data_IF_394515392067
#
_entry.id   IF_394515392067
#
_cell.length_a   1.000
_cell.length_b   1.000
_cell.length_c   1.000
_cell.angle_alpha   90.00
_cell.angle_beta   90.00
_cell.angle_gamma   90.00
#
_symmetry.space_group_name_H-M   'P 1'
#
loop_
_entity.id
_entity.type
_entity.pdbx_description
1 polymer ?
#
# COMPACT_ATOMS: atom_id res chain seq x y z
N UNK A 1 -39.49 1.37 -35.97
CA UNK A 1 -39.88 -0.34 -34.94
C UNK A 1 -39.06 0.95 -34.10
N UNK A 2 -39.70 1.60 -32.85
CA UNK A 2 -38.94 2.09 -31.66
C UNK A 2 -38.64 1.25 -30.29
N UNK A 3 -37.45 0.37 -30.34
CA UNK A 3 -37.15 -0.25 -29.42
C UNK A 3 -36.91 1.04 -27.90
N UNK A 4 -37.73 0.36 -27.28
CA UNK A 4 -37.98 1.13 -25.78
C UNK A 4 -37.21 0.14 -24.80
N UNK A 5 -35.80 0.49 -24.42
CA UNK A 5 -35.12 -0.27 -23.91
C UNK A 5 -35.28 0.34 -21.96
N UNK A 6 -36.15 -0.60 -21.56
CA UNK A 6 -36.36 -1.11 -20.26
C UNK A 6 -34.97 -1.14 -19.52
N UNK A 7 -34.44 0.30 -18.65
CA UNK A 7 -33.60 0.57 -17.98
C UNK A 7 -33.95 -0.52 -16.57
N UNK A 8 -33.45 -1.86 -16.05
CA UNK A 8 -34.39 -2.57 -15.09
C UNK A 8 -33.38 -1.85 -13.91
N UNK A 9 -33.60 -1.02 -12.93
CA UNK A 9 -33.40 -0.71 -12.04
C UNK A 9 -33.67 -1.70 -10.85
N UNK A 10 -32.53 -2.15 -10.60
CA UNK A 10 -31.99 -3.34 -9.80
C UNK A 10 -31.95 -3.16 -8.51
N UNK A 11 -33.01 -2.64 -7.81
CA UNK A 11 -33.23 -2.49 -6.38
C UNK A 11 -32.36 -3.55 -5.87
N UNK A 12 -31.24 -3.45 -5.01
CA UNK A 12 -30.55 -4.31 -4.17
C UNK A 12 -31.06 -3.86 -3.09
N UNK A 13 -31.86 -4.60 -2.14
CA UNK A 13 -32.34 -4.60 -0.53
C UNK A 13 -31.01 -5.46 0.16
N UNK A 14 -29.82 -4.99 -0.17
CA UNK A 14 -29.11 -5.09 0.86
C UNK A 14 -29.56 -4.53 2.41
N UNK A 15 -29.51 -5.63 3.24
CA UNK A 15 -29.67 -5.30 4.74
C UNK A 15 -28.27 -4.88 4.93
N UNK A 16 -28.05 -3.05 4.84
CA UNK A 16 -27.23 -2.87 5.40
C UNK A 16 -26.82 -2.73 6.49
N UNK A 17 -26.31 -3.86 7.53
CA UNK A 17 -26.17 -3.50 8.93
C UNK A 17 -26.15 -2.11 9.70
N UNK A 18 -26.88 -2.00 10.07
CA UNK A 18 -26.83 -0.42 10.66
C UNK A 18 -25.56 -0.07 11.56
N UNK A 19 -25.13 0.69 11.02
CA UNK A 19 -24.00 1.30 12.02
C UNK A 19 -22.65 1.14 11.20
N UNK A 20 -22.18 -0.08 10.42
CA UNK A 20 -21.17 -0.42 10.07
C UNK A 20 -20.67 1.13 8.79
N UNK A 21 -19.85 1.25 9.47
CA UNK A 21 -18.42 2.32 8.42
C UNK A 21 -17.60 1.53 7.39
N UNK A 22 -17.21 2.21 6.07
CA UNK A 22 -16.34 1.84 6.16
C UNK A 22 -14.87 2.05 6.33
N UNK A 23 -13.53 0.64 6.52
CA UNK A 23 -12.59 0.96 6.58
C UNK A 23 -11.86 2.51 6.71
N UNK A 24 -11.55 3.06 7.73
CA UNK A 24 -10.79 4.17 7.39
C UNK A 24 -9.56 4.26 6.22
N UNK A 25 -8.84 3.74 6.50
CA UNK A 25 -7.26 3.02 6.16
C UNK A 25 -7.85 2.86 4.24
N UNK A 26 -8.98 2.48 4.08
CA UNK A 26 -9.83 2.74 2.69
C UNK A 26 -9.96 4.21 2.01
N UNK A 27 -9.34 4.97 0.68
CA UNK A 27 -9.34 6.10 0.83
C UNK A 27 -10.10 6.22 -0.56
N UNK A 28 -11.41 6.52 -0.57
CA UNK A 28 -12.36 6.43 -2.23
C UNK A 28 -11.89 7.94 -2.77
N UNK A 29 -11.66 7.43 -3.98
CA UNK A 29 -12.49 8.84 -4.69
C UNK A 29 -13.52 8.61 -5.85
N UNK A 30 -13.48 9.68 -6.40
CA UNK A 30 -15.20 9.53 -6.73
C UNK A 30 -15.18 8.83 -8.47
N UNK A 31 -14.08 8.74 -8.80
CA UNK A 31 -14.02 7.63 -10.04
C UNK A 31 -14.64 6.32 -9.93
N UNK A 32 -14.05 5.83 -8.21
CA UNK A 32 -14.37 4.24 -8.05
C UNK A 32 -13.00 3.93 -7.50
N UNK A 33 -12.11 5.03 -8.11
CA UNK A 33 -10.24 4.05 -7.29
C UNK A 33 -10.55 4.09 -6.18
N UNK A 34 -9.83 3.78 -5.56
CA UNK A 34 -9.54 3.90 -4.10
C UNK A 34 -8.22 3.26 -3.46
N UNK A 35 -7.68 4.25 -2.39
CA UNK A 35 -6.15 3.34 -1.81
C UNK A 35 -6.40 2.96 -0.73
N UNK A 36 -4.85 2.20 -0.07
CA UNK A 36 -4.84 1.58 0.99
C UNK A 36 -3.10 1.71 0.95
N UNK A 37 -2.73 2.26 2.05
CA UNK A 37 -1.16 2.35 2.48
C UNK A 37 -0.64 2.79 1.01
N UNK A 38 -0.76 3.36 -0.08
CA UNK A 38 0.17 3.35 -1.17
C UNK A 38 -0.43 2.35 -1.55
N UNK A 39 -1.33 1.02 -2.01
CA UNK A 39 -1.94 0.31 -3.14
C UNK A 39 -2.99 1.04 -3.11
N UNK A 40 -2.77 1.14 -4.98
CA UNK A 40 -4.00 1.94 -5.51
C UNK A 40 -4.62 0.96 -6.25
N UNK A 41 -6.00 0.88 -6.24
CA UNK A 41 -7.64 0.31 -6.81
C UNK A 41 -8.12 0.97 -8.02
N UNK A 42 -8.22 0.15 -8.65
CA UNK A 42 -8.62 0.37 -10.31
C UNK A 42 -9.59 -0.92 -10.93
N UNK A 43 -10.60 -0.64 -11.52
CA UNK A 43 -10.91 -1.93 -12.26
C UNK A 43 -10.29 -1.49 -13.91
N UNK A 44 -10.19 -2.32 -14.89
CA UNK A 44 -9.00 -1.91 -16.17
C UNK A 44 -9.68 -3.15 -17.27
N UNK A 45 -9.72 -2.90 -18.36
CA UNK A 45 -10.88 -3.63 -19.24
C UNK A 45 -9.53 -3.48 -20.49
N UNK A 46 -8.81 -4.70 -21.15
CA UNK A 46 -8.03 -4.71 -21.80
C UNK A 46 -8.86 -5.38 -23.85
N UNK A 47 -9.28 -4.77 -24.41
CA UNK A 47 -9.98 -4.98 -25.41
C UNK A 47 -8.78 -5.55 -26.62
N UNK A 48 -9.09 -6.68 -28.17
CA UNK A 48 -8.98 -7.64 -28.34
C UNK A 48 -7.34 -7.26 -28.62
N UNK A 49 -6.85 -5.69 -28.31
CA UNK A 49 -5.44 -4.91 -29.20
C UNK A 49 -5.04 -4.76 -27.85
N UNK A 50 -5.69 -5.13 -26.74
CA UNK A 50 -4.43 -5.00 -25.50
C UNK A 50 -4.38 -3.28 -25.15
N UNK A 51 -5.31 -2.47 -25.95
CA UNK A 51 -5.75 -1.15 -25.47
C UNK A 51 -6.67 -1.17 -24.16
N UNK A 52 -6.00 -0.22 -22.91
CA UNK A 52 -6.70 -0.11 -21.89
C UNK A 52 -7.35 0.54 -21.14
N UNK A 53 -8.80 0.17 -21.33
CA UNK A 53 -10.02 1.43 -19.87
C UNK A 53 -10.17 1.16 -18.89
N UNK A 54 -9.86 2.11 -17.69
CA UNK A 54 -9.82 2.25 -16.70
C UNK A 54 -11.15 3.03 -15.97
N UNK A 55 -11.20 2.77 -14.56
CA UNK A 55 -12.02 3.95 -14.02
C UNK A 55 -11.84 5.18 -14.39
N UNK A 56 -10.42 5.72 -14.59
CA UNK A 56 -9.78 7.20 -15.56
C UNK A 56 -10.45 7.47 -16.93
N UNK A 57 -10.98 6.50 -17.44
CA UNK A 57 -11.48 7.02 -18.75
C UNK A 57 -12.80 6.33 -19.10
N UNK A 58 -13.88 6.01 -17.75
CA UNK A 58 -15.06 5.84 -17.68
C UNK A 58 -15.97 7.25 -18.32
N UNK A 59 -16.83 7.18 -18.85
CA UNK A 59 -17.86 8.20 -19.36
C UNK A 59 -19.26 8.68 -18.57
N UNK A 60 -20.01 9.63 -18.49
CA UNK A 60 -20.92 10.09 -18.23
C UNK A 60 -20.62 9.60 -16.69
N UNK A 61 -19.72 9.24 -16.08
CA UNK A 61 -19.59 8.85 -14.62
C UNK A 61 -20.32 9.64 -13.76
N UNK A 62 -21.31 8.56 -12.55
CA UNK A 62 -21.83 8.79 -11.50
C UNK A 62 -21.58 8.19 -10.27
N UNK A 63 -21.09 9.18 -9.18
CA UNK A 63 -20.79 8.27 -7.93
C UNK A 63 -21.38 9.01 -6.61
N UNK A 64 -21.82 8.14 -5.61
CA UNK A 64 -22.21 8.59 -4.32
C UNK A 64 -21.73 7.36 -3.57
N UNK A 65 -21.41 8.45 -2.65
CA UNK A 65 -20.00 8.01 -1.61
C UNK A 65 -20.81 8.59 -0.39
N UNK A 66 -20.72 7.76 0.55
CA UNK A 66 -20.99 7.93 2.00
C UNK A 66 -20.22 6.78 3.32
N UNK A 67 -20.84 6.89 4.34
CA UNK A 67 -19.86 6.57 5.49
C UNK A 67 -20.38 4.95 5.33
N UNK A 68 -21.67 4.81 5.32
CA UNK A 68 -22.24 3.73 4.56
C UNK A 68 -22.07 2.86 3.32
N UNK A 69 -20.85 3.11 2.55
CA UNK A 69 -20.61 2.85 1.24
C UNK A 69 -20.52 3.55 -0.13
N UNK A 70 -19.81 2.79 -1.20
CA UNK A 70 -20.75 3.82 -2.55
C UNK A 70 -20.41 3.03 -3.48
N UNK A 71 -21.23 4.26 -4.04
CA UNK A 71 -21.77 3.59 -5.61
C UNK A 71 -20.73 4.41 -6.44
N UNK A 72 -20.78 3.46 -7.68
CA UNK A 72 -20.12 4.06 -9.19
C UNK A 72 -20.82 3.48 -10.17
N UNK A 73 -20.29 4.16 -11.41
CA UNK A 73 -21.37 3.99 -12.67
C UNK A 73 -20.27 4.71 -13.76
N UNK A 74 -20.35 4.01 -14.86
CA UNK A 74 -19.69 4.68 -15.91
C UNK A 74 -19.81 3.87 -17.45
N UNK A 75 -19.96 4.67 -18.28
CA UNK A 75 -20.30 4.10 -19.93
C UNK A 75 -18.52 4.17 -20.26
N UNK A 76 -18.27 2.53 -20.29
CA UNK A 76 -17.09 2.33 -21.25
C UNK A 76 -16.71 1.90 -22.81
N UNK A 77 -16.19 1.95 -23.32
CA UNK A 77 -15.62 2.22 -24.55
C UNK A 77 -14.35 1.43 -25.07
N UNK A 78 -15.06 0.24 -24.66
CA UNK A 78 -13.46 -1.30 -25.08
C UNK A 78 -13.72 -0.87 -26.88
N UNK A 79 -12.60 -0.90 -27.34
CA UNK A 79 -12.50 -1.02 -28.96
C UNK A 79 -13.48 -0.38 -29.78
N UNK A 80 -14.37 -0.93 -30.35
CA UNK A 80 -15.86 -0.74 -31.02
C UNK A 80 -16.95 -1.13 -30.05
N UNK A 81 -16.85 -1.58 -29.04
CA UNK A 81 -18.16 -1.78 -27.91
C UNK A 81 -18.08 -0.79 -27.09
N UNK A 82 -19.95 -0.94 -26.71
CA UNK A 82 -19.71 0.06 -25.66
C UNK A 82 -20.56 -0.57 -24.35
N UNK A 83 -20.46 -0.47 -23.49
CA UNK A 83 -20.68 -1.16 -21.80
C UNK A 83 -21.41 -0.53 -20.75
N UNK A 84 -21.62 -0.95 -20.04
CA UNK A 84 -21.88 0.08 -18.63
C UNK A 84 -21.27 -0.79 -17.67
N UNK A 85 -20.19 -0.36 -16.94
CA UNK A 85 -19.92 -0.76 -15.41
C UNK A 85 -20.66 -0.04 -14.33
N UNK A 86 -20.94 -0.59 -13.15
CA UNK A 86 -21.31 -0.42 -11.85
C UNK A 86 -20.03 -1.08 -11.02
N UNK A 87 -20.37 -0.37 -9.67
CA UNK A 87 -19.17 -0.72 -8.73
C UNK A 87 -19.71 -0.51 -7.27
N UNK A 88 -19.95 -1.00 -6.84
CA UNK A 88 -20.75 -0.65 -5.18
C UNK A 88 -19.40 -1.22 -4.69
N UNK A 89 -19.31 -0.64 -3.05
CA UNK A 89 -18.35 -0.79 -1.89
C UNK A 89 -19.22 -0.73 -0.88
N UNK A 90 -19.09 -1.77 -0.35
CA UNK A 90 -20.53 -1.87 0.78
C UNK A 90 -19.47 -2.45 2.10
N UNK A 91 -19.78 -1.42 2.86
CA UNK A 91 -18.61 -2.00 4.48
C UNK A 91 -19.43 -3.27 5.26
N UNK A 92 -19.17 -4.36 5.68
CA UNK A 92 -19.53 -5.72 6.41
C UNK A 92 -19.57 -5.20 7.85
N UNK A 93 -18.22 -4.72 8.13
CA UNK A 93 -17.77 -4.67 9.23
C UNK A 93 -16.91 -3.32 9.57
N UNK A 94 -16.90 -2.31 10.65
CA UNK A 94 -15.73 -1.35 11.09
C UNK A 94 -14.22 -1.68 9.98
N UNK A 95 -13.65 -3.12 10.22
CA UNK A 95 -12.42 -3.52 9.21
C UNK A 95 -12.84 -4.33 8.19
N UNK A 96 -13.99 -4.33 7.65
CA UNK A 96 -14.34 -4.95 6.36
C UNK A 96 -15.41 -4.60 5.59
N UNK A 97 -14.68 -4.66 4.25
CA UNK A 97 -15.94 -4.44 3.12
C UNK A 97 -16.35 -5.01 1.70
N UNK A 98 -17.16 -5.12 1.21
CA UNK A 98 -17.50 -5.96 0.10
C UNK A 98 -17.18 -5.26 -1.29
N UNK A 99 -16.39 -5.25 -1.78
CA UNK A 99 -16.53 -4.79 -3.44
C UNK A 99 -16.90 -5.50 -4.31
N UNK A 100 -18.38 -4.81 -5.24
CA UNK A 100 -18.84 -5.77 -5.95
C UNK A 100 -19.02 -4.91 -7.55
N UNK A 101 -18.50 -5.47 -8.61
CA UNK A 101 -18.60 -5.06 -9.58
C UNK A 101 -18.84 -5.46 -10.69
N UNK A 102 -20.07 -5.25 -11.30
CA UNK A 102 -20.72 -6.15 -12.78
C UNK A 102 -20.67 -5.03 -13.72
N UNK A 103 -20.10 -5.26 -15.15
CA UNK A 103 -20.27 -4.80 -16.64
C UNK A 103 -20.94 -6.02 -17.31
N UNK A 104 -21.84 -4.79 -17.84
CA UNK A 104 -22.88 -5.21 -19.10
C UNK A 104 -22.13 -4.38 -20.09
N UNK A 105 -22.12 -5.25 -21.41
CA UNK A 105 -22.08 -4.59 -22.71
C UNK A 105 -23.14 -4.76 -23.76
N UNK A 106 -23.74 -4.02 -24.45
CA UNK A 106 -24.85 -3.61 -25.10
C UNK A 106 -24.93 -4.85 -26.12
N UNK A 107 -23.23 -5.14 -26.86
CA UNK A 107 -23.38 -6.12 -27.20
C UNK A 107 -22.24 -6.85 -27.50
N UNK A 108 -22.17 -8.31 -27.25
CA UNK A 108 -20.88 -8.88 -26.87
C UNK A 108 -19.38 -8.61 -27.74
N UNK A 109 -18.58 -8.16 -26.97
CA UNK A 109 -17.12 -7.45 -27.30
C UNK A 109 -16.14 -8.62 -26.70
N UNK A 110 -15.28 -8.62 -28.14
CA UNK A 110 -13.96 -9.51 -27.52
C UNK A 110 -13.23 -8.42 -26.55
N UNK A 111 -13.05 -9.02 -25.60
CA UNK A 111 -12.05 -8.60 -24.50
C UNK A 111 -11.23 -9.27 -24.13
N UNK A 112 -9.83 -9.16 -23.82
CA UNK A 112 -8.40 -10.27 -23.71
C UNK A 112 -8.60 -9.85 -22.14
N UNK A 113 -8.80 -9.25 -21.27
CA UNK A 113 -8.99 -8.84 -20.05
C UNK A 113 -9.57 -8.06 -19.21
N UNK A 114 -10.51 -8.36 -18.32
CA UNK A 114 -11.21 -7.67 -17.25
C UNK A 114 -10.76 -7.85 -15.95
N UNK A 115 -10.06 -7.11 -15.41
CA UNK A 115 -9.63 -7.13 -13.52
C UNK A 115 -9.83 -6.03 -12.90
N UNK A 116 -10.03 -6.48 -11.59
CA UNK A 116 -9.57 -5.38 -10.63
C UNK A 116 -8.35 -5.21 -10.05
N UNK A 117 -7.54 -3.84 -9.80
CA UNK A 117 -6.10 -4.32 -10.28
C UNK A 117 -6.00 -3.41 -8.90
N UNK A 118 -4.94 -3.85 -8.18
CA UNK A 118 -4.31 -3.23 -7.13
C UNK A 118 -2.78 -3.00 -7.57
N UNK A 119 -2.29 -2.04 -8.07
CA UNK A 119 -1.62 -1.62 -7.95
C UNK A 119 -0.45 -1.00 -6.99
N UNK A 120 1.07 -2.10 -6.31
CA UNK A 120 1.41 -1.29 -4.98
C UNK A 120 3.19 -0.97 -5.40
N UNK A 121 3.51 -0.26 -4.50
CA UNK A 121 4.81 -0.08 -4.63
C UNK A 121 6.20 -2.10 -4.86
N UNK A 122 7.05 -1.58 -5.77
CA UNK A 122 7.28 -2.91 -6.00
C UNK A 122 8.84 -3.34 -4.69
N UNK A 123 9.30 -2.11 -4.00
CA UNK A 123 10.48 -2.07 -3.32
C UNK A 123 10.05 -2.29 -1.76
N UNK A 124 8.91 -2.21 -1.54
CA UNK A 124 8.08 -2.03 0.04
C UNK A 124 7.14 -2.72 0.16
N UNK A 125 6.71 -3.13 -0.92
CA UNK A 125 5.32 -4.62 -0.75
C UNK A 125 5.70 -5.84 -0.78
N UNK A 126 4.99 -6.42 0.16
CA UNK A 126 4.69 -7.82 0.94
C UNK A 126 3.53 -8.20 0.06
N UNK A 127 3.59 -9.77 -0.88
CA UNK A 127 2.09 -9.94 -0.98
C UNK A 127 2.22 -11.41 -1.05
N UNK A 128 1.47 -11.81 -0.45
CA UNK A 128 0.85 -13.23 -0.58
C UNK A 128 -0.46 -13.81 -0.94
N UNK A 129 0.15 -15.02 -1.72
CA UNK A 129 -0.99 -15.89 -2.28
C UNK A 129 -1.43 -17.23 -0.94
N UNK A 130 -2.60 -17.30 -0.93
CA UNK A 130 -2.90 -18.85 0.48
C UNK A 130 -2.06 -19.00 0.93
N UNK A 131 -1.11 -18.27 2.01
CA UNK A 131 -0.30 -17.86 2.73
C UNK A 131 1.37 -18.47 2.46
N UNK A 132 1.46 -18.57 1.14
CA UNK A 132 2.71 -17.75 0.33
C UNK A 132 3.56 -16.85 0.26
N UNK A 133 4.47 -16.60 0.36
CA UNK A 133 4.80 -15.15 0.04
C UNK A 133 5.52 -15.02 -1.61
N UNK A 134 5.25 -13.92 -2.09
CA UNK A 134 5.50 -13.65 -3.79
C UNK A 134 6.25 -13.12 -3.41
N UNK A 135 7.72 -14.02 -4.12
CA UNK A 135 9.10 -12.47 -4.07
C UNK A 135 8.88 -11.79 -5.34
N UNK A 136 9.04 -10.58 -4.78
CA UNK A 136 9.28 -9.46 -5.88
C UNK A 136 10.92 -9.15 -5.69
N UNK A 137 11.67 -9.59 -6.96
CA UNK A 137 13.02 -9.62 -6.79
C UNK A 137 13.11 -8.21 -6.89
N UNK A 138 14.67 -7.56 -6.53
CA UNK A 138 14.81 -6.78 -6.38
C UNK A 138 15.23 -6.50 -7.62
N UNK A 139 15.80 -6.85 -8.42
CA UNK A 139 15.86 -6.47 -10.50
C UNK A 139 14.61 -7.39 -10.71
N UNK A 140 13.93 -6.73 -11.65
CA UNK A 140 12.84 -7.39 -12.18
C UNK A 140 13.59 -8.23 -13.42
N UNK A 141 13.41 -9.79 -13.20
CA UNK A 141 13.87 -10.79 -13.78
C UNK A 141 12.55 -11.25 -15.46
N UNK A 142 11.34 -11.49 -14.80
CA UNK A 142 9.92 -11.52 -15.50
C UNK A 142 8.93 -11.00 -15.19
N UNK A 143 8.03 -10.74 -16.23
CA UNK A 143 6.69 -9.98 -15.97
C UNK A 143 5.64 -10.60 -15.27
N UNK A 144 5.69 -11.66 -15.08
CA UNK A 144 4.58 -12.43 -14.43
C UNK A 144 5.58 -13.00 -13.57
N UNK A 145 5.09 -12.98 -11.87
CA UNK A 145 5.39 -13.16 -10.57
C UNK A 145 4.45 -14.54 -10.24
N UNK A 146 2.75 -14.37 -10.81
CA UNK A 146 2.02 -15.53 -10.62
C UNK A 146 1.08 -15.45 -11.21
N UNK A 147 0.52 -16.53 -11.63
CA UNK A 147 -0.91 -16.68 -11.87
C UNK A 147 -1.45 -18.07 -11.71
N UNK A 148 -2.99 -17.87 -11.30
CA UNK A 148 -3.66 -18.73 -10.62
C UNK A 148 -4.73 -18.82 -10.09
N UNK A 149 -5.81 -19.77 -9.91
CA UNK A 149 -6.72 -19.51 -8.65
C UNK A 149 -6.52 -19.44 -6.96
N UNK A 150 -6.98 -18.39 -6.56
CA UNK A 150 -6.68 -18.31 -5.17
C UNK A 150 -7.80 -18.17 -4.04
N UNK A 151 -7.86 -18.51 -2.71
CA UNK A 151 -8.73 -18.56 -1.96
C UNK A 151 -8.43 -17.35 -1.00
N UNK A 152 -7.20 -16.50 -1.19
CA UNK A 152 -6.83 -15.92 -0.33
C UNK A 152 -5.74 -14.56 -0.64
N UNK A 153 -5.93 -13.40 -1.12
CA UNK A 153 -4.18 -12.65 -1.18
C UNK A 153 -4.64 -11.73 -0.50
N UNK A 154 -3.14 -11.66 0.43
CA UNK A 154 -2.93 -10.07 1.56
C UNK A 154 -1.34 -9.51 1.14
N UNK A 155 -2.09 -7.92 1.00
CA UNK A 155 -1.22 -7.00 0.61
C UNK A 155 -0.71 -6.41 1.76
N UNK A 156 0.48 -6.47 1.90
CA UNK A 156 1.37 -5.01 2.53
C UNK A 156 1.98 -4.19 2.10
N UNK A 157 1.92 -3.36 2.38
CA UNK A 157 2.66 -1.81 2.04
C UNK A 157 3.42 -1.40 2.45
N UNK A 158 3.00 -0.69 4.06
CA UNK A 158 3.56 0.03 5.11
C UNK A 158 2.50 -0.11 6.11
N UNK A 159 3.04 0.68 7.18
CA UNK A 159 2.38 0.53 8.10
C UNK A 159 1.50 -0.53 9.40
N UNK A 160 0.89 -0.89 10.10
CA UNK A 160 0.70 -1.75 10.80
C UNK A 160 -0.41 -2.67 10.24
N UNK A 161 -0.80 -2.27 9.10
CA UNK A 161 -2.24 -2.79 8.32
C UNK A 161 -1.76 -3.88 7.17
N UNK A 162 -3.06 -4.59 7.38
CA UNK A 162 -2.06 -5.33 5.78
C UNK A 162 -4.09 -5.69 5.20
N UNK A 163 -4.07 -5.86 3.60
CA UNK A 163 -5.64 -6.19 3.33
C UNK A 163 -5.42 -7.40 2.75
N UNK A 164 -6.40 -8.08 3.65
CA UNK A 164 -6.75 -9.25 3.00
C UNK A 164 -7.85 -9.07 2.22
N UNK A 165 -7.70 -10.00 1.11
CA UNK A 165 -8.75 -10.07 -0.03
C UNK A 165 -9.25 -11.54 -0.50
N UNK A 166 -10.16 -11.85 -0.20
CA UNK A 166 -10.79 -13.02 -0.77
C UNK A 166 -11.72 -12.85 -1.64
N UNK A 167 -11.44 -13.16 -3.10
CA UNK A 167 -12.23 -12.99 -4.63
C UNK A 167 -13.54 -14.20 -4.10
N UNK A 168 -14.68 -13.97 -4.74
CA UNK A 168 -15.28 -15.07 -4.90
C UNK A 168 -15.46 -15.87 -5.71
N UNK A 169 -14.27 -15.54 -6.81
CA UNK A 169 -13.73 -16.35 -7.55
C UNK A 169 -12.85 -15.66 -8.65
N UNK A 170 -12.41 -16.58 -9.81
CA UNK A 170 -11.38 -15.48 -10.52
C UNK A 170 -9.87 -16.37 -10.50
N UNK A 171 -9.44 -15.86 -11.66
CA UNK A 171 -7.67 -15.84 -11.36
C UNK A 171 -6.95 -14.87 -11.30
N UNK A 172 -5.98 -15.35 -9.83
CA UNK A 172 -5.41 -14.23 -9.67
C UNK A 172 -4.26 -14.24 -10.61
N UNK A 173 -3.52 -12.73 -11.02
CA UNK A 173 -2.45 -12.65 -11.55
C UNK A 173 -1.85 -11.43 -11.15
N UNK A 174 0.24 -11.89 -10.52
CA UNK A 174 0.67 -11.05 -10.29
C UNK A 174 1.50 -10.55 -11.21
N UNK A 175 1.67 -9.15 -11.67
CA UNK A 175 2.85 -8.95 -12.77
C UNK A 175 3.81 -7.84 -12.43
N UNK A 176 4.92 -7.34 -12.40
CA UNK A 176 6.42 -6.99 -12.04
C UNK A 176 6.05 -5.86 -13.50
N UNK A 177 5.36 -4.71 -13.29
CA UNK A 177 5.42 -4.00 -14.24
C UNK A 177 7.17 -2.81 -14.55
N UNK A 178 7.79 -3.24 -13.63
CA UNK A 178 8.81 -2.85 -14.24
C UNK A 178 9.53 -3.54 -15.53
N UNK A 179 8.99 -4.71 -15.78
CA UNK A 179 9.32 -5.20 -16.87
C UNK A 179 8.27 -4.82 -18.02
N UNK A 180 7.24 -4.19 -18.61
CA UNK A 180 6.13 -3.55 -19.25
C UNK A 180 6.25 -2.34 -19.17
N UNK A 181 6.42 -1.53 -18.51
CA UNK A 181 6.09 -0.13 -18.84
C UNK A 181 8.11 0.76 -18.41
N UNK A 182 8.31 1.68 -18.76
CA UNK A 182 8.98 2.63 -18.30
C UNK A 182 8.87 3.29 -17.51
N UNK A 183 9.73 3.87 -16.58
CA UNK A 183 9.54 4.01 -15.09
C UNK A 183 8.02 3.72 -14.40
N UNK A 184 7.90 2.71 -14.39
CA UNK A 184 6.96 2.25 -13.52
C UNK A 184 7.75 0.94 -12.56
N UNK A 185 7.63 1.47 -11.08
CA UNK A 185 8.34 0.78 -10.13
C UNK A 185 7.12 0.39 -9.37
N UNK A 186 5.69 -0.60 -10.19
CA UNK A 186 5.22 -1.12 -9.44
C UNK A 186 4.72 -2.54 -9.94
N UNK A 187 4.21 -2.98 -9.05
CA UNK A 187 3.82 -4.48 -8.98
C UNK A 187 2.12 -4.79 -9.03
N UNK A 188 1.47 -5.11 -10.17
CA UNK A 188 0.05 -5.07 -9.78
C UNK A 188 -0.49 -6.59 -9.78
N UNK A 189 -1.22 -6.63 -8.64
CA UNK A 189 -2.52 -7.73 -8.32
C UNK A 189 -3.94 -7.84 -9.07
N UNK A 190 -3.90 -8.46 -10.06
CA UNK A 190 -4.79 -8.31 -10.81
C UNK A 190 -5.83 -10.25 -10.20
N UNK A 191 -7.00 -9.20 -10.11
CA UNK A 191 -8.44 -10.24 -9.63
C UNK A 191 -9.05 -10.07 -11.03
N UNK A 192 -9.07 -11.32 -11.86
CA UNK A 192 -9.28 -11.52 -13.37
C UNK A 192 -11.01 -11.53 -13.21
N UNK A 193 -12.26 -10.56 -13.76
CA UNK A 193 -13.30 -11.13 -13.57
C UNK A 193 -13.50 -12.59 -14.73
N UNK A 194 -13.02 -13.07 -15.44
CA UNK A 194 -13.24 -13.52 -15.89
C UNK A 194 -11.26 -13.99 -16.84
N UNK A 195 -11.09 -15.27 -16.31
CA UNK A 195 -9.71 -15.91 -16.12
C UNK A 195 -9.29 -15.64 -17.83
N UNK A 196 -10.00 -15.62 -19.04
CA UNK A 196 -9.38 -16.03 -20.34
C UNK A 196 -9.64 -15.10 -21.19
N UNK A 197 -9.56 -14.63 -22.54
CA UNK A 197 -9.71 -13.87 -23.71
C UNK A 197 -11.16 -14.64 -24.38
N UNK A 198 -12.19 -13.56 -24.69
CA UNK A 198 -13.07 -14.09 -25.67
C UNK A 198 -14.70 -13.10 -25.40
N UNK A 199 -15.20 -13.07 -26.03
CA UNK A 199 -16.33 -12.52 -25.90
C UNK A 199 -17.56 -12.48 -24.90
N UNK A 200 -17.42 -10.85 -24.32
CA UNK A 200 -18.28 -11.08 -23.20
C UNK A 200 -19.43 -10.15 -23.23
N UNK A 201 -20.60 -10.37 -22.83
CA UNK A 201 -21.72 -9.59 -22.91
C UNK A 201 -22.03 -9.45 -21.32
N UNK A 202 -21.56 -10.14 -20.57
CA UNK A 202 -21.53 -9.46 -18.92
C UNK A 202 -20.27 -9.91 -18.15
N UNK A 203 -20.08 -9.50 -17.07
CA UNK A 203 -18.64 -9.99 -16.34
C UNK A 203 -19.11 -9.61 -14.68
N UNK A 204 -18.96 -10.34 -13.94
CA UNK A 204 -18.90 -9.85 -12.46
C UNK A 204 -17.68 -9.94 -11.83
N UNK A 205 -17.29 -9.25 -10.79
CA UNK A 205 -16.32 -9.05 -9.55
C UNK A 205 -17.15 -9.31 -8.45
N UNK A 206 -16.22 -10.19 -7.51
CA UNK A 206 -16.41 -9.68 -5.79
C UNK A 206 -15.27 -9.88 -5.19
N UNK A 207 -15.28 -8.86 -4.48
CA UNK A 207 -13.63 -9.10 -3.75
C UNK A 207 -14.34 -8.33 -2.20
N UNK A 208 -14.27 -9.69 -1.35
CA UNK A 208 -14.01 -9.29 0.51
C UNK A 208 -13.20 -8.74 1.03
N UNK A 209 -13.15 -7.68 1.40
CA UNK A 209 -12.05 -7.36 1.65
C UNK A 209 -12.17 -6.93 2.93
N UNK A 210 -10.66 -7.09 3.90
CA UNK A 210 -10.66 -7.30 5.40
C UNK A 210 -9.09 -6.68 5.66
N UNK A 211 -9.77 -5.68 6.35
CA UNK A 211 -8.11 -4.82 6.83
C UNK A 211 -7.76 -5.38 8.08
N UNK A 212 -6.92 -5.69 8.60
CA UNK A 212 -6.45 -6.17 9.36
C UNK A 212 -5.38 -5.79 10.49
N UNK A 213 -5.32 -5.53 11.63
CA UNK A 213 -4.03 -5.18 11.98
C UNK A 213 -2.75 -6.08 12.29
N UNK A 214 -1.45 -5.68 12.25
CA UNK A 214 -0.44 -6.23 12.36
C UNK A 214 0.35 -6.29 13.52
N UNK A 215 0.23 -7.49 14.17
CA UNK A 215 1.07 -7.29 15.75
C UNK A 215 2.00 -6.93 15.27
N UNK A 216 3.17 -6.33 16.03
CA UNK A 216 4.08 -5.34 16.00
C UNK A 216 4.80 -5.87 17.71
N UNK A 217 6.50 -5.74 17.82
CA UNK A 217 6.94 -5.75 19.12
C UNK A 217 7.52 -4.64 18.84
N UNK A 218 7.56 -3.47 19.88
CA UNK A 218 8.30 -1.98 20.33
C UNK A 218 9.70 -3.05 20.72
N UNK A 219 10.58 -2.70 20.04
CA UNK A 219 12.34 -2.53 19.83
C UNK A 219 12.79 -1.30 21.04
N UNK A 220 13.21 -1.72 22.46
CA UNK A 220 13.52 -0.54 23.09
C UNK A 220 15.08 0.13 22.84
N UNK A 221 15.04 1.22 22.40
CA UNK A 221 16.32 2.22 21.97
C UNK A 221 17.27 2.69 23.14
N UNK A 222 16.18 2.76 24.18
CA UNK A 222 16.58 3.51 25.28
C UNK A 222 18.36 3.49 25.42
N UNK A 223 18.53 2.27 25.90
CA UNK A 223 20.30 1.88 26.13
C UNK A 223 20.93 2.69 24.79
N UNK A 224 20.47 2.87 23.89
CA UNK A 224 21.22 2.99 22.39
C UNK A 224 21.36 4.46 22.11
N UNK A 225 21.12 4.90 23.19
CA UNK A 225 21.00 6.76 23.12
C UNK A 225 21.86 6.98 23.19
N UNK A 226 22.52 7.97 21.80
CA UNK A 226 23.65 8.51 21.87
C UNK A 226 23.28 9.76 21.50
N UNK A 227 22.53 10.35 21.15
CA UNK A 227 21.94 11.97 21.04
C UNK A 227 20.86 12.34 22.10
N UNK A 228 20.80 13.45 22.58
CA UNK A 228 19.49 13.80 23.46
C UNK A 228 19.02 14.90 22.42
N UNK A 229 17.59 14.77 22.52
CA UNK A 229 16.84 15.62 21.85
C UNK A 229 17.36 17.46 21.94
N UNK A 230 17.01 17.74 23.06
CA UNK A 230 17.54 18.69 23.84
C UNK A 230 18.42 18.68 24.86
N UNK A 231 18.71 20.25 25.35
CA UNK A 231 19.88 20.45 26.55
C UNK A 231 18.47 20.11 27.44
N UNK A 232 18.79 19.34 28.60
CA UNK A 232 17.81 19.61 29.89
C UNK A 232 18.99 18.83 30.69
N UNK A 233 18.85 19.43 31.87
CA UNK A 233 19.35 19.58 33.07
C UNK A 233 19.30 18.16 33.54
N UNK A 234 20.95 17.42 33.54
CA UNK A 234 20.86 15.96 34.15
C UNK A 234 21.22 14.76 32.95
N UNK A 235 20.97 15.68 31.41
CA UNK A 235 21.43 14.86 30.43
C UNK A 235 22.53 15.17 29.98
N UNK A 236 23.30 13.85 30.07
CA UNK A 236 24.89 13.90 29.83
C UNK A 236 25.03 13.73 28.18
N UNK A 237 24.10 13.73 27.58
CA UNK A 237 24.21 13.33 25.87
C UNK A 237 24.33 14.33 25.19
N UNK A 238 25.46 14.37 24.38
CA UNK A 238 25.70 15.71 23.38
C UNK A 238 23.50 15.73 22.50
N UNK A 239 23.78 16.93 22.21
CA UNK A 239 22.51 17.18 21.71
C UNK A 239 22.37 16.79 20.09
N UNK A 240 21.49 16.55 19.51
CA UNK A 240 21.34 16.41 18.29
C UNK A 240 21.84 17.22 16.91
N UNK A 241 21.85 18.08 16.95
CA UNK A 241 22.56 19.63 16.74
C UNK A 241 23.06 20.49 17.25
N UNK A 242 23.98 21.32 16.69
CA UNK A 242 24.30 22.55 18.07
C UNK A 242 24.35 23.74 17.56
N UNK A 243 23.47 23.99 16.89
CA UNK A 243 22.98 25.27 16.10
C UNK A 243 21.57 25.78 16.98
N UNK A 244 20.82 25.74 17.82
CA UNK A 244 20.32 26.01 18.91
C UNK A 244 19.00 25.52 19.03
N UNK A 245 17.92 25.89 20.02
CA UNK A 245 16.97 25.25 19.71
C UNK A 245 16.13 24.81 18.64
N UNK A 246 15.86 25.54 17.95
CA UNK A 246 15.14 25.84 16.59
C UNK A 246 15.54 24.53 15.10
N UNK A 247 16.71 24.26 15.45
CA UNK A 247 17.56 23.30 14.86
C UNK A 247 17.80 21.86 15.56
N UNK A 248 17.33 21.81 16.41
CA UNK A 248 17.07 20.51 17.06
C UNK A 248 15.99 20.04 17.58
N UNK A 249 15.94 18.60 17.43
CA UNK A 249 14.76 17.82 17.62
C UNK A 249 14.17 18.01 19.13
N UNK A 250 14.01 19.27 19.16
CA UNK A 250 13.36 19.57 20.66
C UNK A 250 11.89 19.34 20.33
N UNK A 251 10.84 19.65 19.23
CA UNK A 251 10.10 19.45 19.36
C UNK A 251 9.76 18.09 19.42
N UNK A 252 10.28 17.35 19.44
CA UNK A 252 9.94 15.96 19.33
C UNK A 252 9.72 15.37 21.02
N UNK A 253 8.60 14.68 21.42
CA UNK A 253 8.31 14.93 22.74
C UNK A 253 8.42 13.53 23.14
N UNK A 254 9.25 13.20 24.46
CA UNK A 254 9.04 11.36 24.61
C UNK A 254 7.68 11.30 24.88
N UNK A 255 7.43 10.12 24.79
CA UNK A 255 5.96 9.03 24.84
C UNK A 255 5.61 8.36 23.60
N UNK A 256 4.64 8.45 23.20
CA UNK A 256 4.20 7.46 21.71
C UNK A 256 3.84 8.27 20.58
N UNK A 257 4.42 8.29 19.82
CA UNK A 257 4.19 8.85 18.34
C UNK A 257 3.43 7.79 17.65
N UNK A 258 1.78 7.87 17.13
CA UNK A 258 1.46 6.89 16.32
C UNK A 258 1.55 7.78 14.98
N UNK A 259 2.34 6.35 13.92
CA UNK A 259 2.43 6.79 12.68
C UNK A 259 2.08 5.89 11.89
N UNK A 260 0.85 5.73 10.67
CA UNK A 260 0.71 4.67 10.05
C UNK A 260 -0.20 3.23 10.69
N UNK A 261 -0.47 3.69 11.94
CA UNK A 261 -1.66 2.25 12.76
C UNK A 261 -0.16 2.57 13.76
N UNK A 262 1.05 2.33 13.17
CA UNK A 262 1.99 1.69 14.29
C UNK A 262 2.22 2.51 15.48
N UNK A 263 2.65 2.44 16.58
CA UNK A 263 3.42 3.27 17.89
C UNK A 263 4.41 2.79 18.00
N UNK A 264 5.21 4.15 18.03
CA UNK A 264 6.73 4.28 18.36
C UNK A 264 6.80 4.71 19.86
N UNK A 265 7.25 4.39 19.95
CA UNK A 265 7.93 4.91 21.46
C UNK A 265 9.32 5.42 21.49
N UNK A 266 9.24 6.87 21.58
CA UNK A 266 10.02 8.02 22.02
C UNK A 266 10.39 8.05 23.36
N UNK A 267 11.90 7.47 23.37
CA UNK A 267 12.63 7.47 24.67
C UNK A 267 12.79 9.25 25.40
N UNK A 268 12.59 9.32 26.71
CA UNK A 268 12.88 10.18 26.88
C UNK A 268 15.07 10.85 26.90
N UNK A 269 15.31 9.86 26.96
CA UNK A 269 16.99 10.06 26.83
C UNK A 269 17.72 10.52 25.26
N UNK A 270 16.39 10.10 24.48
CA UNK A 270 16.92 10.56 23.03
C UNK A 270 17.12 9.96 21.75
N UNK A 271 17.97 10.10 21.14
CA UNK A 271 18.04 9.37 19.91
C UNK A 271 19.09 8.49 19.28
N UNK A 272 19.27 7.02 19.63
CA UNK A 272 19.82 6.29 18.63
C UNK A 272 20.61 6.89 17.62
N UNK A 273 21.41 7.51 17.48
CA UNK A 273 22.09 8.25 16.37
C UNK A 273 23.22 7.35 15.84
N UNK A 274 23.83 7.23 14.57
CA UNK A 274 24.87 6.79 13.74
C UNK A 274 25.16 7.94 12.65
N UNK A 275 26.52 7.74 12.20
CA UNK A 275 26.77 8.83 11.29
C UNK A 275 28.32 9.10 11.04
N UNK A 276 28.72 10.71 10.55
CA UNK A 276 30.09 10.75 10.16
C UNK A 276 30.98 11.05 11.52
N UNK A 277 32.33 10.99 11.32
CA UNK A 277 33.12 10.75 12.44
C UNK A 277 32.96 12.59 13.24
N UNK A 278 32.51 13.65 12.35
CA UNK A 278 32.70 14.39 12.95
C UNK A 278 31.41 14.65 14.15
N UNK A 279 31.99 15.58 15.42
CA UNK A 279 31.12 15.49 16.71
C UNK A 279 30.80 14.73 17.27
N UNK A 280 31.81 13.19 17.63
CA UNK A 280 31.96 12.22 18.29
C UNK A 280 30.40 11.29 17.44
N UNK A 281 29.71 11.03 16.65
CA UNK A 281 29.04 10.57 15.99
C UNK A 281 29.16 8.98 16.01
N UNK A 282 28.90 7.47 16.25
CA UNK A 282 29.58 6.54 15.94
C UNK A 282 29.17 5.95 14.44
N UNK A 283 30.20 5.72 14.02
CA UNK A 283 30.00 5.19 12.47
C UNK A 283 29.47 4.06 12.38
N UNK A 284 28.88 3.19 13.43
CA UNK A 284 28.08 2.11 13.30
C UNK A 284 27.94 1.72 14.75
N UNK A 285 26.43 1.27 14.50
CA UNK A 285 25.49 1.07 15.99
C UNK A 285 25.16 -0.67 15.71
N UNK A 286 25.30 -1.03 16.18
CA UNK A 286 24.73 -2.66 17.04
C UNK A 286 23.35 -2.83 17.81
N UNK A 287 22.41 -2.61 17.22
CA UNK A 287 21.27 -3.01 18.30
C UNK A 287 20.77 -4.59 18.35
N UNK A 288 20.77 -5.22 19.62
CA UNK A 288 20.53 -6.29 19.96
C UNK A 288 19.22 -6.27 19.58
N UNK A 289 17.98 -7.90 18.64
CA UNK A 289 16.64 -7.44 18.90
C UNK A 289 16.20 -8.85 19.23
N UNK A 290 15.28 -8.98 20.31
CA UNK A 290 14.91 -9.85 20.23
C UNK A 290 13.43 -10.15 20.01
N UNK A 291 12.40 -11.29 18.63
CA UNK A 291 11.81 -10.87 17.67
C UNK A 291 11.10 -12.06 18.03
N UNK A 292 9.79 -12.26 17.77
CA UNK A 292 9.01 -13.47 17.54
C UNK A 292 9.28 -14.24 16.52
N UNK A 293 9.27 -15.60 16.61
CA UNK A 293 9.32 -16.10 15.17
C UNK A 293 8.25 -15.71 14.27
N UNK A 294 8.52 -15.55 13.12
CA UNK A 294 8.04 -15.29 12.07
C UNK A 294 7.87 -13.73 11.69
N UNK A 295 8.44 -12.74 12.63
CA UNK A 295 8.61 -11.05 12.07
C UNK A 295 8.82 -11.16 10.59
N UNK A 296 8.43 -10.17 10.09
CA UNK A 296 8.65 -9.54 8.23
C UNK A 296 8.71 -8.76 8.14
N UNK A 297 8.54 -7.80 9.47
CA UNK A 297 9.23 -6.13 8.78
C UNK A 297 9.87 -5.45 10.48
N UNK A 298 10.64 -4.73 9.71
CA UNK A 298 10.92 -3.48 10.50
C UNK A 298 11.03 -2.29 10.42
N UNK A 299 10.19 -1.61 10.76
CA UNK A 299 9.66 -0.09 11.04
C UNK A 299 10.38 0.54 11.63
N UNK A 300 11.04 1.93 11.37
CA UNK A 300 11.70 3.19 12.36
C UNK A 300 11.15 4.04 12.09
N UNK A 301 11.17 5.06 13.06
CA UNK A 301 10.82 6.42 13.79
C UNK A 301 12.62 6.75 13.24
N UNK A 302 12.34 7.23 12.30
CA UNK A 302 14.07 7.80 12.09
C UNK A 302 14.19 9.37 10.90
N UNK A 303 15.04 9.89 11.42
CA UNK A 303 15.45 11.23 10.44
C UNK A 303 16.95 11.22 9.97
N UNK A 304 17.49 12.30 9.28
CA UNK A 304 18.87 12.38 9.07
C UNK A 304 19.01 14.05 9.03
N UNK A 305 19.74 14.14 9.33
CA UNK A 305 20.67 15.81 8.90
C UNK A 305 21.70 15.69 7.43
N UNK A 306 21.69 16.75 6.89
CA UNK A 306 22.39 16.46 5.12
C UNK A 306 22.20 15.86 4.53
N UNK A 307 21.10 15.07 4.59
CA UNK A 307 21.00 14.10 4.16
C UNK A 307 21.56 13.91 2.55
N UNK A 308 22.82 13.63 1.99
CA UNK A 308 23.10 13.36 0.44
C UNK A 308 21.98 12.76 0.19
N UNK A 309 21.79 12.60 -1.68
CA UNK A 309 20.71 12.40 -2.56
C UNK A 309 21.32 10.64 -2.53
N UNK A 310 22.70 10.62 -2.72
CA UNK A 310 23.28 9.27 -2.78
C UNK A 310 22.92 8.28 -1.86
N UNK A 311 23.28 6.93 -1.75
CA UNK A 311 23.75 5.80 -0.75
C UNK A 311 24.66 6.82 0.04
N UNK A 312 24.10 6.97 1.59
CA UNK A 312 24.72 7.62 2.85
C UNK A 312 24.76 6.84 3.90
N UNK A 313 24.09 5.27 3.96
CA UNK A 313 24.43 4.58 4.88
C UNK A 313 23.74 3.08 4.36
N UNK A 314 23.72 2.51 5.32
CA UNK A 314 23.45 0.52 5.24
C UNK A 314 22.95 0.30 6.50
N UNK A 315 21.20 -0.40 6.35
CA UNK A 315 20.58 -1.21 7.59
C UNK A 315 21.54 -2.07 6.88
N UNK A 316 21.79 -3.09 8.17
CA UNK A 316 22.58 -4.58 8.20
C UNK A 316 21.51 -5.28 9.52
N UNK A 317 20.85 -6.20 8.89
CA UNK A 317 20.40 -7.56 9.64
C UNK A 317 21.00 -8.66 9.40
N UNK A 318 21.55 -9.04 10.68
CA UNK A 318 22.26 -10.24 11.09
C UNK A 318 21.27 -11.36 11.89
N UNK A 319 21.20 -12.68 11.10
CA UNK A 319 20.30 -13.75 11.90
C UNK A 319 20.80 -14.39 12.68
N UNK A 320 20.67 -15.01 13.28
CA UNK A 320 20.99 -16.06 14.26
C UNK A 320 20.97 -17.53 13.51
N UNK A 321 21.36 -17.60 12.74
CA UNK A 321 21.48 -18.24 11.73
C UNK A 321 23.12 -17.98 10.66
N UNK A 322 23.51 -16.73 11.45
CA UNK A 322 24.94 -15.93 10.86
C UNK A 322 24.66 -15.62 9.75
N UNK A 323 22.94 -15.58 8.80
CA UNK A 323 23.45 -14.73 7.61
C UNK A 323 23.09 -13.51 8.06
N UNK A 324 23.47 -12.60 6.81
CA UNK A 324 22.88 -11.38 6.53
C UNK A 324 21.85 -10.83 5.36
N UNK A 325 20.99 -9.92 5.66
CA UNK A 325 21.02 -9.29 4.58
C UNK A 325 20.77 -7.33 4.45
N UNK A 326 21.14 -6.99 3.92
CA UNK A 326 21.90 -5.53 3.39
C UNK A 326 21.00 -4.74 2.96
N UNK A 327 20.81 -3.37 3.20
CA UNK A 327 19.35 -2.11 2.69
C UNK A 327 20.12 -1.65 2.55
N UNK A 328 20.97 -0.54 1.19
CA UNK A 328 21.72 0.58 1.63
C UNK A 328 20.38 1.89 1.15
N UNK A 329 20.44 2.49 2.56
CA UNK A 329 20.08 3.77 2.69
C UNK A 329 20.62 5.06 1.51
N UNK A 330 19.41 5.76 1.19
CA UNK A 330 19.73 6.45 0.08
C UNK A 330 18.61 7.54 0.45
N UNK A 331 19.61 8.88 0.24
CA UNK A 331 18.62 10.48 0.22
C UNK A 331 17.59 10.39 0.05
N UNK A 332 16.32 11.31 0.11
CA UNK A 332 15.18 11.37 -0.86
C UNK A 332 14.28 10.38 -1.17
N UNK A 333 14.59 8.82 -1.15
CA UNK A 333 13.89 7.73 -0.98
C UNK A 333 13.68 6.92 0.38
N UNK A 334 14.76 6.87 1.09
CA UNK A 334 14.46 6.24 2.78
C UNK A 334 14.31 7.51 3.57
N UNK A 335 15.47 8.64 3.68
CA UNK A 335 15.26 9.52 4.30
C UNK A 335 15.56 10.29 3.91
N UNK A 336 14.93 11.40 4.83
CA UNK A 336 14.73 13.25 4.51
C UNK A 336 15.50 13.95 5.46
N UNK A 337 15.84 14.91 4.85
CA UNK A 337 16.54 16.06 5.85
C UNK A 337 15.09 16.52 6.97
N UNK A 338 15.77 16.32 7.62
CA UNK A 338 14.71 16.58 9.13
C UNK A 338 14.14 18.12 9.26
N UNK A 339 14.59 18.93 9.03
CA UNK A 339 13.86 20.09 8.35
C UNK A 339 12.80 20.36 6.61
N UNK A 340 12.58 18.94 6.74
CA UNK A 340 11.80 18.77 5.50
C UNK A 340 10.43 17.99 6.02
N UNK A 341 9.34 18.08 5.21
CA UNK A 341 7.75 17.70 5.58
C UNK A 341 6.94 16.92 4.51
N UNK A 342 7.82 16.32 3.60
CA UNK A 342 7.70 15.59 2.56
C UNK A 342 7.95 13.95 2.52
N UNK A 343 6.60 13.37 2.09
CA UNK A 343 6.64 11.78 1.84
C UNK A 343 7.83 11.71 0.96
N UNK A 344 8.45 10.39 1.10
CA UNK A 344 9.87 9.96 0.14
C UNK A 344 8.92 8.75 -0.66
N UNK A 345 9.99 7.99 -1.44
CA UNK A 345 9.76 7.15 -1.57
C UNK A 345 9.48 5.36 -0.68
N UNK A 346 10.30 5.81 0.51
CA UNK A 346 10.30 4.46 1.27
C UNK A 346 9.82 5.07 2.28
N UNK A 347 9.29 6.44 2.85
CA UNK A 347 9.22 7.09 4.44
C UNK A 347 8.55 8.07 4.13
N UNK A 348 7.22 7.99 5.17
CA UNK A 348 6.09 8.66 5.25
C UNK A 348 6.54 9.85 6.43
N UNK A 349 6.25 11.17 6.74
CA UNK A 349 5.78 11.90 7.85
C UNK A 349 5.03 11.85 8.74
N UNK A 350 5.82 10.97 9.89
CA UNK A 350 4.99 11.04 11.30
C UNK A 350 4.01 12.13 11.80
#
# INVERSE_FOLDING_TARGET
>A
MKLKILATLLLFSGIAAVGASLPESLNLQKDGTFSFHGATFQIALGDARWRFVSNKNWKEQKSRVATSGAQFSGTILPGSGRGVITESITPATPESAELHAVLTMQEPVRLNRISGNFSLPADRSAILVDGKAIKVPGRPEKSRLYAGWSKEVVLRTFGAEELVIRPAGGRVIIQDNRKVGKNNDTVTVMFCFKPESGTVSSAELKLNMTVRKIAGVSVPLEEFATRAFREESGNTLPVWTLQGPEESLYMIRPGTISALGLDFTVSPRGAAAVGGTERGAQAELTIPVKVPAGMRSLNFLHTSAWTPTEKFGELVVRYSDGSESRYPLSGLRDCGNWTGSRNLGNAVVA
#
